data_IF_743583077328
#
_entry.id   IF_743583077328
#
_cell.length_a   1.000
_cell.length_b   1.000
_cell.length_c   1.000
_cell.angle_alpha   90.00
_cell.angle_beta   90.00
_cell.angle_gamma   90.00
#
_symmetry.space_group_name_H-M   'P 1'
#
loop_
_entity.id
_entity.type
_entity.pdbx_description
1 polymer ?
#
# COMPACT_ATOMS: atom_id res chain seq x y z
N UNK A 1 2.53 -4.81 -28.93
CA UNK A 1 1.36 -5.79 -28.48
C UNK A 1 0.58 -4.90 -27.87
N UNK A 2 -0.27 -4.51 -28.91
CA UNK A 2 -1.55 -3.76 -28.07
C UNK A 2 -2.75 -4.75 -27.45
N UNK A 3 -2.53 -4.42 -26.00
CA UNK A 3 -3.55 -4.76 -25.24
C UNK A 3 -4.97 -5.23 -25.54
N UNK A 4 -5.66 -6.51 -25.55
CA UNK A 4 -6.71 -6.51 -25.91
C UNK A 4 -7.43 -6.37 -24.80
N UNK A 5 -8.11 -4.37 -25.03
CA UNK A 5 -9.69 -4.27 -24.65
C UNK A 5 -10.56 -5.00 -23.70
N UNK A 6 -10.46 -5.90 -22.88
CA UNK A 6 -11.84 -6.78 -22.59
C UNK A 6 -12.67 -6.32 -22.74
N UNK A 7 -13.84 -7.02 -23.57
CA UNK A 7 -14.98 -6.92 -23.72
C UNK A 7 -15.82 -6.27 -22.45
N UNK A 8 -16.65 -5.79 -22.83
CA UNK A 8 -17.50 -5.36 -21.46
C UNK A 8 -18.61 -5.92 -21.60
N UNK A 9 -18.66 -7.36 -20.68
CA UNK A 9 -19.76 -8.01 -20.76
C UNK A 9 -20.81 -7.77 -20.00
N UNK A 10 -21.90 -7.38 -20.92
CA UNK A 10 -23.28 -7.09 -20.48
C UNK A 10 -24.03 -8.22 -19.92
N UNK A 11 -24.68 -8.19 -18.32
CA UNK A 11 -24.96 -9.23 -17.66
C UNK A 11 -26.15 -9.86 -18.41
N UNK A 12 -26.55 -10.78 -18.93
CA UNK A 12 -27.20 -11.61 -19.58
C UNK A 12 -28.47 -11.32 -18.41
N UNK A 13 -29.45 -10.74 -18.02
CA UNK A 13 -30.72 -10.81 -16.87
C UNK A 13 -31.53 -11.62 -17.07
N UNK A 14 -31.65 -12.51 -16.50
CA UNK A 14 -32.78 -13.54 -16.46
C UNK A 14 -34.02 -13.41 -15.13
N UNK A 15 -34.89 -13.38 -15.25
CA UNK A 15 -36.20 -13.15 -14.40
C UNK A 15 -36.32 -14.13 -13.30
N UNK A 16 -36.08 -14.02 -12.15
CA UNK A 16 -36.13 -14.83 -10.91
C UNK A 16 -37.93 -14.48 -10.63
N UNK A 17 -38.50 -15.69 -10.30
CA UNK A 17 -39.99 -16.04 -9.94
C UNK A 17 -40.28 -16.62 -9.08
N UNK A 18 -39.47 -17.50 -8.22
CA UNK A 18 -39.45 -18.27 -6.91
C UNK A 18 -38.34 -17.77 -5.84
N UNK A 19 -38.59 -18.33 -4.62
CA UNK A 19 -37.43 -18.32 -3.62
C UNK A 19 -36.83 -18.77 -3.58
N UNK A 20 -37.01 -20.43 -4.40
CA UNK A 20 -35.93 -21.74 -4.58
C UNK A 20 -35.04 -21.12 -5.82
N UNK A 21 -35.40 -20.09 -6.64
CA UNK A 21 -34.52 -19.70 -7.85
C UNK A 21 -33.50 -18.90 -7.27
N UNK A 22 -34.04 -18.01 -6.44
CA UNK A 22 -33.28 -17.09 -5.45
C UNK A 22 -32.23 -17.53 -4.62
N UNK A 23 -32.63 -18.76 -3.98
CA UNK A 23 -31.30 -19.75 -3.30
C UNK A 23 -30.34 -20.36 -3.72
N UNK A 24 -31.06 -20.90 -5.48
CA UNK A 24 -29.99 -21.22 -6.09
C UNK A 24 -29.37 -20.27 -7.35
N UNK A 25 -29.79 -18.68 -7.05
CA UNK A 25 -28.56 -17.89 -7.40
C UNK A 25 -27.66 -17.22 -6.39
N UNK A 26 -28.07 -16.93 -5.37
CA UNK A 26 -27.62 -17.18 -3.93
C UNK A 26 -26.29 -17.46 -4.08
N UNK A 27 -26.68 -19.29 -3.82
CA UNK A 27 -25.45 -19.99 -4.01
C UNK A 27 -24.42 -20.05 -5.15
N UNK A 28 -25.26 -20.00 -6.09
CA UNK A 28 -24.21 -19.47 -7.27
C UNK A 28 -23.41 -18.48 -7.13
N UNK A 29 -23.95 -16.88 -6.86
CA UNK A 29 -23.29 -15.83 -5.96
C UNK A 29 -21.93 -16.43 -5.34
N UNK A 30 -22.21 -16.94 -4.40
CA UNK A 30 -21.03 -17.21 -3.53
C UNK A 30 -19.94 -18.45 -3.93
N UNK A 31 -20.42 -19.28 -4.53
CA UNK A 31 -19.35 -19.93 -5.64
C UNK A 31 -18.44 -19.20 -6.54
N UNK A 32 -19.20 -18.21 -7.38
CA UNK A 32 -18.42 -17.27 -8.41
C UNK A 32 -17.47 -16.11 -7.72
N UNK A 33 -17.99 -15.77 -6.04
CA UNK A 33 -17.13 -15.26 -5.44
C UNK A 33 -15.38 -16.04 -4.36
N UNK A 34 -16.02 -16.76 -4.56
CA UNK A 34 -14.85 -17.99 -4.27
C UNK A 34 -13.86 -18.18 -5.94
N UNK A 35 -13.95 -18.70 -6.58
CA UNK A 35 -13.56 -18.93 -7.60
C UNK A 35 -12.52 -17.35 -7.91
N UNK A 36 -13.06 -16.24 -7.88
CA UNK A 36 -12.74 -15.13 -7.99
C UNK A 36 -11.02 -14.77 -6.95
N UNK A 37 -11.69 -14.99 -6.02
CA UNK A 37 -11.06 -14.74 -4.53
C UNK A 37 -9.91 -15.97 -4.79
N UNK A 38 -9.90 -17.14 -5.72
CA UNK A 38 -9.35 -18.19 -5.99
C UNK A 38 -7.85 -18.19 -6.85
N UNK A 39 -8.46 -17.28 -8.04
CA UNK A 39 -7.97 -16.54 -8.79
C UNK A 39 -7.06 -15.15 -8.20
N UNK A 40 -7.39 -14.71 -7.62
CA UNK A 40 -7.03 -13.22 -7.03
C UNK A 40 -5.63 -13.82 -5.79
N UNK A 41 -5.91 -15.01 -5.40
CA UNK A 41 -4.83 -15.68 -4.25
C UNK A 41 -3.76 -16.67 -5.35
N UNK A 42 -4.00 -17.49 -6.43
CA UNK A 42 -2.96 -17.46 -7.57
C UNK A 42 -2.11 -16.65 -7.90
N UNK A 43 -2.80 -15.49 -8.38
CA UNK A 43 -2.16 -14.31 -9.26
C UNK A 43 -1.05 -13.98 -8.18
N UNK A 44 -1.69 -13.70 -6.57
CA UNK A 44 -0.87 -12.96 -5.83
C UNK A 44 0.62 -13.97 -5.76
N UNK A 45 0.26 -14.96 -5.02
CA UNK A 45 1.16 -16.10 -5.16
C UNK A 45 2.12 -16.59 -6.56
N UNK A 46 1.59 -16.05 -8.13
CA UNK A 46 2.62 -15.70 -8.75
C UNK A 46 3.42 -14.47 -8.80
N UNK A 47 2.72 -13.50 -8.39
CA UNK A 47 3.45 -12.19 -7.84
C UNK A 47 5.07 -12.62 -7.36
N UNK A 48 4.42 -13.16 -6.36
CA UNK A 48 5.54 -13.22 -5.12
C UNK A 48 7.09 -14.39 -5.10
N UNK A 49 6.10 -15.16 -6.13
CA UNK A 49 7.49 -16.42 -6.66
C UNK A 49 8.02 -15.01 -7.74
N UNK A 50 7.67 -14.48 -8.57
CA UNK A 50 8.10 -14.13 -9.35
C UNK A 50 9.24 -13.09 -9.03
N UNK A 51 8.69 -12.01 -8.10
CA UNK A 51 9.34 -10.97 -7.37
C UNK A 51 10.85 -12.15 -6.44
N UNK A 52 10.32 -13.06 -5.67
CA UNK A 52 11.83 -14.02 -5.15
C UNK A 52 12.57 -13.81 -6.23
N UNK A 53 12.45 -14.77 -7.20
CA UNK A 53 13.26 -15.09 -8.34
C UNK A 53 13.92 -14.06 -8.78
N UNK A 54 13.43 -12.81 -8.85
CA UNK A 54 13.91 -11.26 -9.08
C UNK A 54 14.85 -10.97 -8.34
N UNK A 55 15.08 -11.02 -6.86
CA UNK A 55 15.27 -10.96 -5.59
C UNK A 55 16.89 -11.69 -5.67
N UNK A 56 16.77 -12.96 -6.31
CA UNK A 56 17.52 -14.36 -6.10
C UNK A 56 18.48 -13.81 -7.24
N UNK A 57 18.26 -13.28 -8.51
CA UNK A 57 19.13 -12.80 -9.83
C UNK A 57 19.55 -11.56 -9.31
N UNK A 58 19.08 -11.06 -8.95
CA UNK A 58 19.98 -9.43 -8.50
C UNK A 58 20.45 -9.49 -7.18
N UNK A 59 20.90 -10.18 -6.55
CA UNK A 59 21.40 -10.44 -5.20
C UNK A 59 23.26 -10.49 -5.94
N UNK A 60 23.31 -11.37 -6.70
CA UNK A 60 24.97 -11.53 -7.04
C UNK A 60 25.19 -9.73 -7.52
N UNK A 61 24.26 -9.63 -8.58
CA UNK A 61 24.48 -8.53 -9.43
C UNK A 61 25.23 -7.58 -8.32
N UNK A 62 24.18 -7.35 -6.98
CA UNK A 62 24.68 -5.86 -6.49
C UNK A 62 25.47 -6.11 -5.18
N UNK A 63 25.80 -7.61 -5.13
CA UNK A 63 27.48 -7.78 -4.49
C UNK A 63 28.55 -7.46 -5.81
N UNK A 64 28.43 -8.50 -6.51
CA UNK A 64 29.65 -7.57 -7.48
C UNK A 64 29.96 -6.09 -7.89
N UNK A 65 28.73 -5.25 -8.09
CA UNK A 65 28.87 -3.77 -7.84
C UNK A 65 29.13 -3.41 -6.38
N UNK A 66 28.76 -3.94 -5.53
CA UNK A 66 29.71 -3.40 -4.03
C UNK A 66 30.77 -3.45 -4.01
N UNK A 67 31.72 -4.62 -4.56
CA UNK A 67 32.78 -5.25 -4.58
C UNK A 67 33.16 -4.29 -5.69
N UNK A 68 32.75 -3.59 -7.02
CA UNK A 68 33.41 -3.10 -7.53
C UNK A 68 34.28 -1.69 -7.45
N UNK A 69 33.00 -1.00 -6.59
CA UNK A 69 33.04 0.07 -6.16
C UNK A 69 33.69 0.25 -5.18
N UNK A 70 34.18 -0.90 -3.83
CA UNK A 70 34.84 -0.38 -3.19
C UNK A 70 35.98 -1.13 -3.49
N UNK A 71 36.41 -1.39 -4.32
CA UNK A 71 37.99 -1.34 -4.72
C UNK A 71 38.17 -0.33 -5.75
N UNK A 72 37.51 0.22 -6.34
CA UNK A 72 37.15 1.46 -6.99
C UNK A 72 37.80 2.53 -6.09
N UNK A 73 36.68 2.46 -4.65
CA UNK A 73 36.89 3.45 -3.61
C UNK A 73 38.17 3.37 -3.00
N UNK A 74 39.05 1.73 -2.67
CA UNK A 74 40.09 2.06 -1.83
C UNK A 74 41.47 2.25 -2.69
N UNK A 75 41.41 1.86 -3.78
CA UNK A 75 42.28 2.68 -4.93
C UNK A 75 42.14 4.36 -4.74
N UNK A 76 41.03 4.69 -5.61
CA UNK A 76 40.61 6.56 -5.55
C UNK A 76 41.28 6.72 -3.92
N UNK A 77 41.01 6.26 -3.19
CA UNK A 77 41.62 6.95 -1.41
C UNK A 77 42.46 6.50 -1.04
N UNK A 78 43.61 5.76 -2.11
CA UNK A 78 45.08 5.44 -1.72
C UNK A 78 45.71 6.53 -2.58
N UNK A 79 45.35 6.45 -3.94
CA UNK A 79 46.42 7.72 -4.81
C UNK A 79 45.62 8.88 -5.04
N UNK A 80 44.39 9.51 -3.97
CA UNK A 80 44.07 10.78 -3.72
C UNK A 80 45.18 11.74 -4.12
N UNK A 81 45.98 12.05 -3.74
CA UNK A 81 47.19 13.17 -4.14
C UNK A 81 47.59 13.48 -4.82
N UNK A 82 47.64 12.32 -5.88
CA UNK A 82 48.77 12.07 -7.45
C UNK A 82 47.25 12.03 -8.21
N UNK A 83 46.47 11.59 -8.25
CA UNK A 83 45.41 11.65 -9.02
C UNK A 83 44.05 13.18 -8.47
N UNK A 84 44.12 13.44 -8.00
CA UNK A 84 43.24 14.72 -7.71
C UNK A 84 44.42 16.02 -7.17
N UNK A 85 45.33 16.57 -8.13
CA UNK A 85 46.12 17.94 -7.29
C UNK A 85 45.15 18.90 -7.41
N UNK A 86 45.75 20.10 -6.48
CA UNK A 86 44.94 21.50 -6.70
C UNK A 86 43.80 21.18 -6.30
N UNK A 87 42.81 20.58 -5.35
CA UNK A 87 41.44 20.68 -5.18
C UNK A 87 40.63 20.19 -5.39
N UNK A 88 40.89 19.39 -6.97
CA UNK A 88 39.95 18.56 -7.78
C UNK A 88 39.25 17.66 -7.09
N UNK A 89 38.02 17.53 -6.97
CA UNK A 89 37.38 17.02 -6.47
C UNK A 89 36.90 15.43 -6.88
N UNK A 90 36.92 15.72 -8.50
CA UNK A 90 36.36 14.79 -9.97
C UNK A 90 37.66 14.34 -10.63
N UNK A 91 37.39 12.99 -11.06
CA UNK A 91 38.52 12.60 -12.19
C UNK A 91 37.66 11.85 -13.35
N UNK A 92 37.37 12.78 -14.66
CA UNK A 92 37.20 11.89 -15.95
C UNK A 92 37.83 10.91 -16.76
N UNK A 93 37.04 9.48 -16.58
CA UNK A 93 37.79 8.63 -17.50
C UNK A 93 37.12 8.14 -18.68
N UNK A 94 37.60 7.60 -19.77
CA UNK A 94 36.89 7.13 -21.06
C UNK A 94 35.39 6.16 -20.35
N UNK A 95 35.62 5.75 -19.50
CA UNK A 95 34.28 4.91 -18.68
C UNK A 95 33.63 5.78 -18.01
N UNK A 96 33.85 6.43 -17.55
CA UNK A 96 32.71 7.49 -16.45
C UNK A 96 33.85 9.01 -16.15
N UNK A 97 33.06 8.65 -14.29
CA UNK A 97 34.15 9.72 -13.76
C UNK A 97 33.70 8.86 -12.32
N UNK A 98 34.50 9.52 -11.19
CA UNK A 98 34.21 9.39 -10.14
C UNK A 98 35.20 10.68 -9.25
N UNK A 99 34.79 10.68 -7.86
CA UNK A 99 35.04 11.89 -6.98
C UNK A 99 34.15 11.62 -5.52
N UNK A 100 34.50 12.58 -5.16
CA UNK A 100 34.16 13.14 -3.48
C UNK A 100 33.67 14.64 -3.46
N UNK A 101 31.83 14.50 -2.58
CA UNK A 101 31.19 15.55 -2.96
C UNK A 101 30.39 15.47 -1.59
N UNK A 102 30.21 16.79 -0.77
CA UNK A 102 29.47 16.96 0.12
C UNK A 102 28.46 16.34 -0.34
N UNK A 103 27.65 15.83 0.93
CA UNK A 103 26.15 15.56 0.73
C UNK A 103 25.51 17.17 1.22
N UNK A 104 24.38 17.54 1.18
CA UNK A 104 23.40 18.74 1.40
C UNK A 104 23.51 18.48 2.87
N UNK A 105 22.98 19.11 3.83
CA UNK A 105 22.72 19.10 4.95
C UNK A 105 21.76 18.42 5.55
N UNK A 106 21.70 17.04 6.30
CA UNK A 106 20.87 16.50 6.48
C UNK A 106 20.05 17.20 8.40
N UNK A 107 18.98 17.65 8.36
CA UNK A 107 18.63 17.82 9.47
C UNK A 107 17.93 16.36 10.08
N UNK A 108 18.49 16.46 11.46
CA UNK A 108 18.16 15.02 12.11
C UNK A 108 17.50 15.39 13.24
N UNK A 109 16.17 15.33 13.45
CA UNK A 109 15.42 15.44 14.61
C UNK A 109 15.01 13.87 15.54
N UNK A 110 15.51 14.35 16.51
CA UNK A 110 15.84 13.55 18.04
C UNK A 110 14.66 14.21 18.80
N UNK A 111 13.38 13.15 18.72
CA UNK A 111 12.18 13.65 19.63
C UNK A 111 11.49 14.46 19.03
N UNK A 112 10.37 13.92 17.87
CA UNK A 112 9.56 15.60 17.51
C UNK A 112 8.69 15.85 18.12
N UNK A 113 8.05 15.36 18.79
CA UNK A 113 7.43 15.78 19.75
C UNK A 113 8.18 17.06 21.01
N UNK A 114 9.00 16.74 21.05
CA UNK A 114 10.17 17.75 21.91
C UNK A 114 10.50 18.97 21.20
N UNK A 115 10.65 18.44 20.46
CA UNK A 115 11.48 19.88 19.18
C UNK A 115 9.77 20.64 18.44
N UNK A 116 8.87 20.03 18.59
CA UNK A 116 7.70 20.60 18.09
C UNK A 116 7.22 21.22 19.45
N UNK A 117 7.18 20.83 20.69
CA UNK A 117 6.93 21.44 22.07
C UNK A 117 8.24 23.29 22.22
N UNK A 118 9.20 23.04 22.32
CA UNK A 118 10.06 24.03 21.90
C UNK A 118 9.74 24.85 20.89
N UNK A 119 9.49 24.73 19.80
CA UNK A 119 9.42 25.49 18.61
C UNK A 119 7.71 26.15 19.03
N UNK A 120 6.77 25.44 19.30
CA UNK A 120 5.41 26.17 19.37
C UNK A 120 5.97 26.85 21.02
N UNK A 121 6.45 26.79 21.92
CA UNK A 121 6.96 27.71 23.61
C UNK A 121 7.87 28.76 23.00
N UNK A 122 8.53 28.87 21.92
CA UNK A 122 9.18 29.63 21.39
C UNK A 122 8.21 30.40 20.59
N UNK A 123 7.46 30.35 19.82
CA UNK A 123 6.21 30.98 18.98
C UNK A 123 6.90 30.80 17.46
N UNK A 124 7.90 29.70 17.27
CA UNK A 124 8.46 29.50 15.74
C UNK A 124 7.29 28.78 14.95
N UNK A 125 6.26 29.22 14.84
CA UNK A 125 5.28 28.46 14.05
C UNK A 125 5.48 28.66 12.45
N UNK A 126 6.18 29.27 11.88
CA UNK A 126 6.79 28.98 10.29
C UNK A 126 7.90 27.38 10.25
N UNK A 127 7.91 27.08 11.04
CA UNK A 127 8.19 25.97 11.48
C UNK A 127 7.56 24.48 11.35
N UNK A 128 6.29 24.85 11.86
CA UNK A 128 5.43 23.58 12.38
C UNK A 128 4.74 23.86 10.64
N UNK A 129 3.94 22.54 10.59
CA UNK A 129 3.49 22.61 9.30
C UNK A 129 1.61 21.81 10.22
N UNK A 130 0.62 22.44 10.00
CA UNK A 130 -0.34 21.86 10.58
C UNK A 130 -1.27 21.71 9.82
N UNK A 131 -2.04 20.33 10.01
CA UNK A 131 -2.77 19.57 8.83
C UNK A 131 -4.02 19.56 9.61
N UNK A 132 -5.11 19.94 8.76
CA UNK A 132 -6.41 20.30 9.58
C UNK A 132 -7.24 19.19 8.81
N UNK A 133 -7.91 18.07 9.87
CA UNK A 133 -8.92 17.02 9.22
C UNK A 133 -10.07 16.87 9.68
N UNK A 134 -11.21 16.95 8.66
CA UNK A 134 -12.26 16.57 9.15
C UNK A 134 -12.80 15.72 10.22
N UNK A 135 -13.17 15.63 11.08
CA UNK A 135 -13.32 13.87 12.16
C UNK A 135 -14.91 13.75 11.59
N UNK A 136 -14.37 12.74 10.72
CA UNK A 136 -16.38 12.25 10.12
C UNK A 136 -16.43 11.50 11.20
N UNK A 137 -15.99 10.52 11.74
CA UNK A 137 -16.23 10.05 13.39
C UNK A 137 -17.11 10.68 14.38
N UNK A 138 -16.83 12.14 14.63
CA UNK A 138 -17.47 12.51 15.56
C UNK A 138 -18.66 13.53 14.87
N UNK A 139 -18.09 14.11 13.61
CA UNK A 139 -19.46 14.56 12.62
C UNK A 139 -20.73 13.53 12.31
N UNK A 140 -20.28 12.22 12.49
CA UNK A 140 -21.36 11.08 11.92
C UNK A 140 -21.85 10.75 13.86
N UNK A 141 -21.57 10.78 14.75
CA UNK A 141 -21.90 10.08 16.18
C UNK A 141 -22.71 11.63 16.33
N UNK A 142 -22.75 12.75 16.20
CA UNK A 142 -23.38 14.04 16.65
C UNK A 142 -24.24 14.41 15.21
N UNK A 143 -24.47 13.55 14.04
CA UNK A 143 -24.92 14.31 12.97
C UNK A 143 -26.51 14.75 13.39
N UNK A 144 -27.19 14.52 14.42
CA UNK A 144 -28.24 15.54 14.73
C UNK A 144 -28.37 16.58 15.42
N UNK A 145 -26.99 16.94 16.23
CA UNK A 145 -26.33 18.39 16.37
C UNK A 145 -25.83 19.17 14.68
N UNK A 146 -24.96 18.52 13.95
CA UNK A 146 -24.73 18.59 12.77
C UNK A 146 -25.46 19.36 11.68
N UNK A 147 -27.11 18.42 11.48
CA UNK A 147 -27.84 18.91 10.71
C UNK A 147 -28.46 20.15 10.91
N UNK A 148 -28.22 20.23 11.90
CA UNK A 148 -29.19 21.63 12.81
C UNK A 148 -28.46 22.91 12.34
N UNK A 149 -27.40 22.71 12.20
CA UNK A 149 -26.16 23.75 11.94
C UNK A 149 -26.02 24.16 10.59
N UNK A 150 -26.79 23.32 9.87
CA UNK A 150 -26.42 23.89 8.60
C UNK A 150 -25.39 24.50 7.09
N UNK A 151 -24.58 23.19 7.85
CA UNK A 151 -23.04 23.92 7.39
C UNK A 151 -22.17 23.66 6.10
N UNK A 152 -22.35 24.82 5.05
CA UNK A 152 -22.01 24.27 3.86
C UNK A 152 -21.19 23.35 3.62
N UNK A 153 -21.07 22.45 2.09
CA UNK A 153 -20.13 21.31 2.66
C UNK A 153 -20.22 20.05 3.15
N UNK A 154 -21.05 19.73 3.89
CA UNK A 154 -21.37 18.80 5.04
C UNK A 154 -23.01 18.63 4.57
N UNK A 155 -23.24 17.06 3.73
CA UNK A 155 -24.48 16.34 3.94
C UNK A 155 -23.91 15.17 4.10
N UNK A 156 -25.16 14.67 4.67
CA UNK A 156 -25.59 13.16 5.05
C UNK A 156 -26.14 12.83 4.01
N UNK A 157 -25.95 11.81 3.62
CA UNK A 157 -26.53 10.84 2.54
C UNK A 157 -27.05 9.51 3.12
N UNK A 158 -27.97 8.61 3.04
CA UNK A 158 -29.11 7.67 3.99
C UNK A 158 -29.56 7.13 3.01
N UNK A 159 -28.77 5.55 2.08
CA UNK A 159 -29.97 5.50 0.49
C UNK A 159 -30.13 3.32 1.75
N UNK A 160 -31.22 2.77 1.18
CA UNK A 160 -31.29 1.74 1.18
C UNK A 160 -30.62 1.17 0.02
N UNK A 161 -30.14 0.02 0.52
CA UNK A 161 -29.51 -0.87 -0.80
C UNK A 161 -29.45 -1.90 -0.65
N UNK A 162 -29.44 -2.93 -1.95
CA UNK A 162 -29.73 -4.17 -1.51
C UNK A 162 -28.48 -4.99 -1.48
N UNK A 163 -28.11 -5.95 -0.92
CA UNK A 163 -27.39 -6.69 -0.31
C UNK A 163 -27.26 -8.34 -0.67
N UNK A 164 -26.55 -9.28 -0.85
CA UNK A 164 -26.60 -10.43 -0.65
C UNK A 164 -25.83 -11.18 -0.07
N UNK A 165 -26.16 -11.82 0.55
CA UNK A 165 -24.94 -12.59 1.90
C UNK A 165 -24.96 -14.35 1.35
N UNK A 166 -24.36 -14.42 1.04
CA UNK A 166 -24.32 -16.65 0.77
C UNK A 166 -23.42 -16.51 2.36
N UNK A 167 -23.95 -18.12 2.15
CA UNK A 167 -23.35 -18.42 3.57
C UNK A 167 -21.84 -18.73 3.24
N UNK A 168 -21.18 -18.73 4.23
CA UNK A 168 -19.99 -19.11 4.25
C UNK A 168 -19.69 -20.83 5.16
N UNK A 169 -19.03 -21.53 4.28
CA UNK A 169 -18.96 -23.07 5.02
C UNK A 169 -17.53 -22.83 6.08
N UNK A 170 -17.38 -22.42 7.26
CA UNK A 170 -16.48 -22.80 8.00
C UNK A 170 -16.57 -24.27 8.82
N UNK A 171 -15.51 -24.93 8.12
CA UNK A 171 -15.53 -26.50 8.64
C UNK A 171 -14.26 -26.00 9.89
N UNK A 172 -14.62 -26.08 11.39
CA UNK A 172 -13.07 -26.48 12.61
C UNK A 172 -13.79 -27.54 12.58
N UNK A 173 -12.47 -28.99 13.03
CA UNK A 173 -12.42 -29.39 13.59
C UNK A 173 -11.54 -29.60 15.29
N UNK A 174 -12.87 -30.01 15.89
CA UNK A 174 -12.52 -29.69 17.28
C UNK A 174 -11.99 -31.66 17.72
N UNK A 175 -11.14 -31.76 19.00
CA UNK A 175 -11.39 -33.06 18.99
C UNK A 175 -12.29 -33.80 19.76
N UNK A 176 -13.41 -33.44 20.15
CA UNK A 176 -14.62 -34.09 20.06
C UNK A 176 -15.91 -34.35 18.87
N UNK A 177 -15.41 -34.09 17.68
CA UNK A 177 -16.14 -34.01 16.35
C UNK A 177 -16.58 -32.65 15.54
N UNK A 178 -17.41 -33.12 14.61
CA UNK A 178 -17.32 -31.99 13.60
C UNK A 178 -18.80 -30.99 13.78
N UNK A 179 -18.63 -29.57 14.27
CA UNK A 179 -19.78 -28.70 14.31
C UNK A 179 -20.18 -28.03 13.08
N UNK A 180 -21.00 -27.95 12.56
CA UNK A 180 -22.09 -26.94 11.73
C UNK A 180 -22.21 -25.77 12.25
N UNK A 181 -21.88 -24.50 12.89
CA UNK A 181 -22.41 -23.12 13.11
C UNK A 181 -22.41 -22.50 11.91
N UNK A 182 -24.03 -22.04 11.62
CA UNK A 182 -24.42 -20.74 10.98
C UNK A 182 -23.70 -19.87 11.47
N UNK A 183 -23.64 -18.85 10.77
CA UNK A 183 -23.23 -17.24 11.97
C UNK A 183 -25.11 -16.74 12.33
N UNK A 184 -24.79 -16.33 13.20
CA UNK A 184 -26.12 -15.48 13.59
C UNK A 184 -26.36 -14.29 12.61
N UNK A 185 -27.23 -13.96 12.81
CA UNK A 185 -27.97 -12.69 12.20
C UNK A 185 -27.28 -11.42 12.97
N UNK A 186 -26.83 -10.51 12.31
CA UNK A 186 -26.47 -8.82 13.14
C UNK A 186 -27.19 -8.00 12.02
#
# INVERSE_FOLDING_TARGET
>A
MPMRMAAKNTPQTSRIRLLSEADGVIGRLGELQRQIEAAERELNDRIERLRADAVEQIRPLIAERDTCFTELHEFAKENRADMLPRGQKSLKLSAGAFGWRMSPWTLVVRGAETALAELKARGLTQFIRTREELDRLVLRRQRSQIEKLDLDGLKFDHHEYFYVAPNEVRVELTSDGVKHRRRPER
#
